data_IF_124529666965
#
_entry.id   IF_124529666965
#
_cell.length_a   1.000
_cell.length_b   1.000
_cell.length_c   1.000
_cell.angle_alpha   90.00
_cell.angle_beta   90.00
_cell.angle_gamma   90.00
#
_symmetry.space_group_name_H-M   'P 1'
#
loop_
_entity.id
_entity.type
_entity.pdbx_description
1 polymer ?
#
# COMPACT_ATOMS: atom_id res chain seq x y z
N UNK A 1 0.35 -12.06 7.94
CA UNK A 1 1.20 -11.97 6.44
C UNK A 1 0.56 -11.78 5.06
N UNK A 2 -0.40 -12.74 4.89
CA UNK A 2 -1.52 -12.55 3.83
C UNK A 2 -2.17 -11.36 3.35
N UNK A 3 -2.53 -10.92 4.06
CA UNK A 3 -3.49 -9.62 4.15
C UNK A 3 -2.22 -8.25 3.72
N UNK A 4 -1.21 -8.40 4.31
CA UNK A 4 -0.02 -7.19 4.24
C UNK A 4 0.15 -7.68 2.40
N UNK A 5 0.91 -8.61 2.35
CA UNK A 5 1.28 -8.77 0.73
C UNK A 5 -0.14 -8.69 -0.24
N UNK A 6 -0.83 -8.75 0.53
CA UNK A 6 -2.23 -8.54 -0.34
C UNK A 6 -2.53 -7.30 -0.96
N UNK A 7 -2.86 -6.72 0.31
CA UNK A 7 -3.07 -5.01 0.13
C UNK A 7 -1.92 -4.34 -0.52
N UNK A 8 -0.42 -4.88 -0.38
CA UNK A 8 0.74 -4.07 -1.39
C UNK A 8 0.45 -4.68 -2.80
N UNK A 9 -0.30 -6.30 -3.06
CA UNK A 9 -0.11 -6.47 -4.83
C UNK A 9 -1.75 -5.07 -5.09
N UNK A 10 -2.55 -5.17 -4.59
CA UNK A 10 -3.79 -4.29 -5.17
C UNK A 10 -2.99 -2.82 -5.26
N UNK A 11 -2.04 -2.43 -4.29
CA UNK A 11 -1.92 -1.08 -4.41
C UNK A 11 -0.57 -0.87 -5.28
N UNK A 12 0.08 -2.05 -5.97
CA UNK A 12 1.15 -2.30 -6.79
C UNK A 12 1.05 -2.58 -8.40
N UNK A 13 -0.24 -2.46 -8.61
CA UNK A 13 -0.81 -2.85 -9.96
C UNK A 13 -0.25 -3.64 -10.97
N UNK A 14 0.29 -4.70 -9.71
CA UNK A 14 0.88 -6.06 -10.25
C UNK A 14 -0.55 -6.99 -10.26
N UNK A 15 -0.11 -8.16 -11.31
CA UNK A 15 -1.16 -9.12 -11.55
C UNK A 15 -1.23 -10.18 -10.34
N UNK A 16 -2.22 -10.25 -9.38
CA UNK A 16 -2.53 -11.22 -8.35
C UNK A 16 -2.85 -12.71 -8.62
N UNK A 17 -1.84 -13.28 -8.18
CA UNK A 17 -1.52 -14.97 -8.47
C UNK A 17 -1.89 -15.83 -7.45
N UNK A 18 -2.48 -16.73 -7.27
CA UNK A 18 -2.42 -17.67 -6.06
C UNK A 18 -2.40 -18.90 -6.31
N UNK A 19 -1.48 -19.36 -5.29
CA UNK A 19 -0.50 -20.57 -5.59
C UNK A 19 -0.80 -21.50 -4.01
N UNK A 20 -1.64 -21.30 -3.14
CA UNK A 20 -2.00 -22.08 -2.13
C UNK A 20 -2.25 -23.22 -2.54
N UNK A 21 -2.13 -24.23 -1.51
CA UNK A 21 -2.75 -25.57 -2.04
C UNK A 21 -4.05 -25.53 -1.85
N UNK A 22 -4.46 -26.54 -3.06
CA UNK A 22 -6.10 -26.65 -3.78
C UNK A 22 -6.59 -26.89 -1.96
N UNK A 23 -7.60 -26.46 -1.53
CA UNK A 23 -8.79 -26.63 -0.40
C UNK A 23 -8.17 -25.73 0.42
N UNK A 24 -6.58 -25.02 0.81
CA UNK A 24 -6.07 -24.50 1.70
C UNK A 24 -6.62 -22.67 1.27
N UNK A 25 -7.16 -21.97 0.26
CA UNK A 25 -7.54 -20.70 -0.30
C UNK A 25 -7.86 -19.92 0.98
N UNK A 26 -7.77 -18.42 1.48
CA UNK A 26 -8.47 -17.63 2.11
C UNK A 26 -9.39 -16.71 1.37
N UNK A 27 -10.86 -17.33 1.43
CA UNK A 27 -11.48 -16.76 0.65
C UNK A 27 -11.84 -15.45 0.79
N UNK A 28 -11.67 -15.21 2.39
CA UNK A 28 -11.68 -13.94 2.70
C UNK A 28 -10.95 -12.78 2.29
N UNK A 29 -9.84 -12.93 2.26
CA UNK A 29 -8.63 -12.24 1.86
C UNK A 29 -8.86 -12.34 0.34
N UNK A 30 -9.44 -12.87 -0.56
CA UNK A 30 -9.26 -13.00 -2.07
C UNK A 30 -10.87 -12.17 -2.29
N UNK A 31 -12.02 -12.26 -1.42
CA UNK A 31 -12.84 -11.21 -1.65
C UNK A 31 -12.07 -9.93 -1.69
N UNK A 32 -11.64 -9.80 -0.78
CA UNK A 32 -10.85 -8.00 -0.28
C UNK A 32 -10.10 -7.50 -1.58
N UNK A 33 -9.51 -8.74 -2.84
CA UNK A 33 -8.93 -8.00 -3.66
C UNK A 33 -10.15 -8.25 -5.19
N UNK A 34 -11.15 -9.17 -4.96
CA UNK A 34 -11.98 -9.02 -6.07
C UNK A 34 -13.48 -8.11 -6.15
N UNK A 35 -13.87 -7.66 -7.30
CA UNK A 35 -14.96 -7.41 -7.09
C UNK A 35 -16.48 -8.34 -7.11
N UNK A 36 -17.71 -7.84 -6.83
CA UNK A 36 -18.55 -8.65 -7.32
C UNK A 36 -18.86 -9.62 -8.02
N UNK A 37 -18.57 -9.39 -9.18
CA UNK A 37 -18.30 -9.50 -10.42
C UNK A 37 -17.39 -10.45 -11.14
N UNK A 38 -16.17 -10.80 -10.04
CA UNK A 38 -15.18 -11.46 -10.04
C UNK A 38 -14.13 -10.81 -11.04
N UNK A 39 -14.38 -9.11 -11.57
CA UNK A 39 -13.20 -8.65 -11.81
C UNK A 39 -12.14 -7.90 -10.33
N UNK A 40 -11.01 -7.50 -11.18
CA UNK A 40 -9.87 -6.85 -10.02
C UNK A 40 -9.73 -5.24 -10.05
N UNK A 41 -9.92 -4.70 -8.93
CA UNK A 41 -9.53 -3.94 -9.29
C UNK A 41 -7.72 -3.01 -9.64
N UNK A 42 -7.23 -2.88 -11.00
CA UNK A 42 -6.21 -2.84 -10.87
C UNK A 42 -5.36 -0.97 -11.32
N UNK A 43 -4.62 -0.91 -10.43
CA UNK A 43 -3.58 0.56 -10.73
C UNK A 43 -3.36 0.45 -11.90
N UNK A 44 -2.99 1.92 -12.57
CA UNK A 44 -2.64 1.76 -13.93
C UNK A 44 -1.05 1.75 -14.33
N UNK A 45 -0.36 1.88 -12.72
CA UNK A 45 1.00 2.36 -12.97
C UNK A 45 1.70 1.25 -12.04
N UNK A 46 3.08 1.03 -12.09
CA UNK A 46 3.95 0.27 -10.71
C UNK A 46 4.18 1.04 -9.68
N UNK A 47 3.23 0.08 -8.26
CA UNK A 47 3.40 1.31 -7.18
C UNK A 47 4.49 1.52 -6.95
N UNK A 48 4.84 2.66 -6.61
CA UNK A 48 6.15 3.59 -5.84
C UNK A 48 6.23 4.58 -4.63
N UNK A 49 7.00 4.35 -4.04
CA UNK A 49 7.14 5.06 -2.55
C UNK A 49 7.12 6.45 -2.88
N UNK A 50 6.41 7.24 -1.82
CA UNK A 50 6.04 8.25 -1.98
C UNK A 50 7.12 9.44 -1.53
N UNK A 51 7.14 10.42 -2.09
CA UNK A 51 8.79 10.96 -1.66
C UNK A 51 9.04 11.30 -0.26
N UNK A 52 8.32 11.57 0.42
CA UNK A 52 8.57 11.73 2.11
C UNK A 52 9.20 10.49 2.95
N UNK A 53 8.75 8.94 2.20
CA UNK A 53 9.70 8.11 3.05
C UNK A 53 10.53 7.30 1.97
N UNK A 54 10.90 7.74 0.96
CA UNK A 54 11.92 7.63 -0.08
C UNK A 54 13.26 7.10 0.65
N UNK A 55 13.51 7.35 1.50
CA UNK A 55 14.83 8.00 2.33
C UNK A 55 14.94 7.52 3.82
N UNK A 56 13.52 6.86 4.19
CA UNK A 56 13.18 6.50 5.45
C UNK A 56 14.07 4.71 5.60
N UNK A 57 13.94 4.52 6.51
CA UNK A 57 13.61 2.96 7.16
C UNK A 57 12.92 2.62 7.90
N UNK A 58 11.60 2.38 6.99
CA UNK A 58 10.04 2.18 7.57
C UNK A 58 10.08 0.77 8.55
N UNK A 59 11.05 -0.24 7.94
CA UNK A 59 11.15 -1.27 8.99
C UNK A 59 12.17 -1.48 10.30
N UNK A 60 12.46 -0.18 10.26
CA UNK A 60 13.40 -0.07 11.54
C UNK A 60 13.72 1.31 12.36
N UNK A 61 13.15 2.16 11.79
CA UNK A 61 13.34 3.14 12.47
C UNK A 61 12.40 4.12 13.70
N UNK A 62 11.34 2.64 14.33
CA UNK A 62 10.55 2.88 15.24
C UNK A 62 9.89 4.23 14.77
N UNK A 63 9.56 5.02 13.49
CA UNK A 63 8.83 6.01 13.10
C UNK A 63 8.09 6.29 12.02
N UNK A 64 8.50 5.59 11.12
CA UNK A 64 8.29 6.05 9.38
C UNK A 64 7.50 4.61 9.00
N UNK A 65 6.52 5.13 8.12
CA UNK A 65 5.30 4.22 7.47
C UNK A 65 6.15 4.30 6.27
N UNK A 66 5.62 3.43 5.64
CA UNK A 66 6.31 2.64 4.23
C UNK A 66 4.99 3.06 3.54
N UNK A 67 5.03 4.15 2.55
CA UNK A 67 3.74 4.84 1.89
C UNK A 67 3.72 4.44 0.43
N UNK A 68 2.88 3.64 -0.12
CA UNK A 68 2.95 2.90 -1.61
C UNK A 68 1.75 4.12 -2.17
N UNK A 69 2.42 4.79 -3.22
CA UNK A 69 1.04 5.43 -4.00
C UNK A 69 1.36 4.60 -5.69
N UNK A 70 -0.04 5.18 -6.20
CA UNK A 70 -0.39 4.27 -7.46
C UNK A 70 -1.67 5.48 -8.10
N UNK A 71 -2.02 5.19 -9.47
CA UNK A 71 -3.07 6.09 -9.83
C UNK A 71 -4.12 4.82 -10.55
N UNK A 72 -5.49 5.13 -10.35
CA UNK A 72 -6.17 4.66 -11.74
C UNK A 72 -6.87 5.20 -12.19
N UNK A 73 -8.07 5.16 -13.19
CA UNK A 73 -8.67 6.50 -14.17
C UNK A 73 -8.78 7.74 -13.64
N UNK A 74 -9.24 7.49 -12.57
CA UNK A 74 -9.92 8.65 -11.64
C UNK A 74 -9.47 8.78 -10.63
N UNK A 75 -8.60 8.70 -9.47
CA UNK A 75 -7.65 9.06 -8.35
C UNK A 75 -6.66 8.47 -8.24
N UNK A 76 -5.79 8.64 -7.56
CA UNK A 76 -4.80 8.66 -6.44
C UNK A 76 -5.11 7.34 -5.86
N UNK A 77 -4.18 6.06 -5.57
CA UNK A 77 -4.70 5.41 -4.85
C UNK A 77 -3.20 5.30 -3.52
N UNK A 78 -3.47 5.31 -2.43
CA UNK A 78 -2.19 4.56 -1.59
C UNK A 78 -2.86 3.56 -0.65
N UNK A 79 -1.27 2.83 -0.63
CA UNK A 79 -1.46 1.93 0.31
C UNK A 79 -0.62 2.33 1.53
N UNK A 80 -0.80 2.40 2.50
CA UNK A 80 0.11 3.14 4.40
C UNK A 80 0.65 1.58 4.60
N UNK A 81 1.35 1.47 4.99
CA UNK A 81 2.04 0.60 5.80
C UNK A 81 2.58 0.50 7.03
N UNK A 82 2.73 -0.47 8.22
CA UNK A 82 3.43 -0.17 9.37
C UNK A 82 4.12 -1.40 8.93
N UNK A 83 5.65 -1.28 8.44
CA UNK A 83 6.61 -2.43 8.27
C UNK A 83 7.74 -2.85 9.60
N UNK A 84 7.94 -1.82 10.69
CA UNK A 84 8.71 -2.21 11.72
C UNK A 84 8.41 -3.61 12.39
N UNK A 85 9.44 -3.64 12.64
CA UNK A 85 9.94 -5.51 13.55
C UNK A 85 10.17 -6.27 12.84
N UNK A 86 10.40 -6.23 10.86
CA UNK A 86 10.81 -7.38 10.19
C UNK A 86 11.77 -6.70 8.78
N UNK A 87 12.68 -7.27 8.71
CA UNK A 87 13.38 -6.80 7.10
C UNK A 87 14.47 -7.88 6.72
N UNK A 88 14.81 -7.28 5.58
CA UNK A 88 15.75 -8.19 4.90
C UNK A 88 17.18 -8.08 5.59
N UNK A 89 17.58 -9.76 5.72
CA UNK A 89 19.12 -9.50 6.36
C UNK A 89 19.85 -9.97 5.22
N UNK A 90 20.71 -8.94 5.01
CA UNK A 90 21.88 -9.39 3.84
C UNK A 90 22.87 -10.72 4.12
N UNK A 91 23.74 -10.61 5.17
CA UNK A 91 24.04 -11.97 5.70
C UNK A 91 23.41 -12.88 5.78
N UNK A 92 22.45 -12.99 6.40
CA UNK A 92 21.86 -14.42 6.47
C UNK A 92 21.07 -14.57 5.22
N UNK A 93 21.01 -13.62 4.69
CA UNK A 93 19.71 -13.96 3.01
C UNK A 93 18.55 -13.73 3.38
N UNK A 94 18.21 -13.83 4.61
CA UNK A 94 16.53 -14.05 5.16
C UNK A 94 15.77 -13.05 5.57
N UNK A 95 14.35 -13.24 5.45
CA UNK A 95 13.78 -12.13 6.20
C UNK A 95 14.42 -12.09 7.81
N UNK A 96 14.46 -11.31 8.33
CA UNK A 96 14.08 -11.65 9.72
C UNK A 96 13.02 -10.55 10.44
N UNK A 97 12.43 -11.30 11.87
CA UNK A 97 11.80 -10.54 12.95
C UNK A 97 12.63 -10.23 13.87
N UNK A 98 13.12 -9.15 13.86
CA UNK A 98 14.15 -8.65 14.92
C UNK A 98 13.14 -7.72 16.15
N UNK A 99 12.07 -7.62 15.95
CA UNK A 99 10.80 -7.46 16.81
C UNK A 99 9.35 -7.56 16.64
N UNK A 100 9.09 -8.36 17.60
CA UNK A 100 7.86 -9.27 17.44
C UNK A 100 6.45 -8.56 17.43
N UNK A 101 6.46 -7.65 18.31
CA UNK A 101 5.59 -6.46 18.80
C UNK A 101 5.65 -5.21 19.03
N UNK A 102 6.00 -4.40 17.38
CA UNK A 102 6.05 -3.17 17.18
C UNK A 102 5.07 -2.35 17.50
N UNK A 103 5.21 -1.39 17.93
CA UNK A 103 4.27 0.24 18.55
C UNK A 103 3.63 0.31 17.49
N UNK A 104 2.66 1.06 17.90
CA UNK A 104 2.00 1.93 17.05
C UNK A 104 2.61 3.38 16.32
N UNK A 105 2.17 3.68 15.28
CA UNK A 105 3.23 4.57 14.75
C UNK A 105 2.06 5.16 13.91
N UNK A 106 2.04 6.64 13.84
CA UNK A 106 1.41 7.55 13.42
C UNK A 106 2.37 8.29 12.40
N UNK A 107 1.42 8.45 11.20
CA UNK A 107 2.06 9.72 10.10
C UNK A 107 1.16 10.60 9.58
N UNK A 108 1.95 11.20 8.11
CA UNK A 108 0.66 12.02 7.60
C UNK A 108 0.69 11.90 5.79
N UNK A 109 0.02 11.85 5.78
CA UNK A 109 -0.81 11.94 3.67
C UNK A 109 -0.45 13.18 3.79
N UNK A 110 -0.07 13.31 2.56
CA UNK A 110 -0.14 14.53 1.78
C UNK A 110 0.07 14.37 -0.04
N UNK A 111 -1.01 15.13 -0.40
CA UNK A 111 -0.97 14.90 -2.03
C UNK A 111 0.19 15.68 -2.59
N UNK A 112 0.93 16.28 -2.29
CA UNK A 112 2.40 16.40 -2.66
C UNK A 112 3.42 15.87 -2.66
N UNK A 113 3.16 14.54 -2.08
CA UNK A 113 4.51 13.56 -2.42
C UNK A 113 3.70 12.17 -2.95
N UNK A 114 2.70 12.61 -3.77
CA UNK A 114 2.60 11.78 -5.34
C UNK A 114 2.64 12.15 -6.07
N UNK A 115 3.51 12.18 -7.08
CA UNK A 115 4.00 13.27 -8.43
C UNK A 115 3.14 13.02 -9.28
N UNK A 116 2.45 12.02 -9.48
CA UNK A 116 1.70 12.42 -10.92
C UNK A 116 -0.05 12.46 -10.63
N UNK A 117 -0.54 12.96 -9.65
CA UNK A 117 -1.52 13.53 -9.53
C UNK A 117 -1.57 14.39 -10.62
N UNK A 118 -1.08 15.17 -10.66
CA UNK A 118 -1.56 16.91 -11.53
C UNK A 118 -2.08 15.77 -12.86
N UNK A 119 -1.40 14.47 -12.96
CA UNK A 119 -2.16 14.00 -14.60
C UNK A 119 -3.29 13.57 -14.65
N UNK A 120 -4.11 13.80 -13.78
CA UNK A 120 -5.52 13.12 -13.24
C UNK A 120 -6.30 13.88 -12.94
N UNK A 121 -5.61 15.36 -12.23
CA UNK A 121 -6.17 16.29 -11.38
C UNK A 121 -6.78 17.13 -12.98
N UNK A 122 -8.39 17.59 -12.46
CA UNK A 122 -8.90 18.81 -13.75
C UNK A 122 -8.02 19.78 -13.72
N UNK A 123 -7.40 20.85 -14.70
CA UNK A 123 -7.03 21.89 -14.96
C UNK A 123 -6.90 22.89 -14.11
N UNK A 124 -5.99 23.67 -13.85
CA UNK A 124 -6.09 24.53 -12.63
C UNK A 124 -5.87 24.13 -11.31
N UNK A 125 -5.95 22.39 -11.00
CA UNK A 125 -5.60 21.80 -9.75
C UNK A 125 -4.49 23.13 -8.95
N UNK A 126 -5.07 23.05 -7.35
CA UNK A 126 -4.12 23.85 -6.26
C UNK A 126 -3.51 23.11 -5.54
N UNK A 127 -3.63 21.69 -5.75
CA UNK A 127 -2.91 20.89 -4.81
C UNK A 127 -3.54 20.51 -3.71
N UNK A 128 -4.97 20.68 -3.26
CA UNK A 128 -6.14 20.52 -2.54
C UNK A 128 -6.47 18.98 -3.23
N UNK A 129 -6.64 18.33 -1.39
CA UNK A 129 -7.17 16.94 -2.20
C UNK A 129 -7.97 16.44 -0.74
N UNK A 130 -9.05 15.64 -1.00
CA UNK A 130 -9.69 14.77 -0.19
C UNK A 130 -9.17 13.62 -0.20
N UNK A 131 -9.42 13.19 0.87
CA UNK A 131 -8.65 11.70 1.16
C UNK A 131 -9.76 10.85 1.99
N UNK A 132 -10.23 9.25 1.07
CA UNK A 132 -11.40 8.83 1.31
C UNK A 132 -10.75 7.76 1.96
N UNK A 133 -11.22 7.24 3.03
CA UNK A 133 -10.86 5.68 3.68
C UNK A 133 -12.20 4.90 3.77
N UNK A 134 -12.51 3.74 2.94
CA UNK A 134 -13.42 2.93 2.96
C UNK A 134 -13.50 2.40 4.16
N UNK A 135 -12.74 1.38 5.28
CA UNK A 135 -12.98 1.00 6.26
C UNK A 135 -13.19 2.00 7.24
N UNK A 136 -13.27 3.57 7.09
CA UNK A 136 -14.34 4.47 7.89
C UNK A 136 -15.49 4.75 7.38
N UNK A 137 -15.91 4.68 6.36
CA UNK A 137 -16.84 5.03 5.25
C UNK A 137 -16.49 6.84 5.52
N UNK A 138 -15.57 7.14 5.47
CA UNK A 138 -15.48 8.81 5.81
C UNK A 138 -14.27 9.78 4.73
N UNK A 139 -14.37 10.83 4.75
CA UNK A 139 -13.47 11.82 3.63
C UNK A 139 -13.14 12.36 5.34
N UNK A 140 -11.59 12.86 4.74
CA UNK A 140 -10.31 13.75 5.28
C UNK A 140 -10.51 15.03 4.70
#
# INVERSE_FOLDING_TARGET
MAEYHGAARAVGGCAIYVSDKPGQHDFNLLKKLVLPDGSILRAKLPGRPTRDCLFSDPARDGISLLKIWNLNDFNGVIGVFNCQGAGWCKVGKKNLIHDCQPGTITGIVRAIDVNYLPRIAHDGWTGDAILYSHLHSKLF
#
